data_IF_981429925730
#
_entry.id   IF_981429925730
#
_cell.length_a   1.000
_cell.length_b   1.000
_cell.length_c   1.000
_cell.angle_alpha   90.00
_cell.angle_beta   90.00
_cell.angle_gamma   90.00
#
_symmetry.space_group_name_H-M   'P 1'
#
loop_
_entity.id
_entity.type
_entity.pdbx_description
1 polymer ?
#
# COMPACT_ATOMS: atom_id res chain seq x y z
N UNK A 1 16.09 -19.78 80.13
CA UNK A 1 16.25 -19.88 78.80
C UNK A 1 16.46 -17.90 78.31
N UNK A 2 17.45 -17.62 78.12
CA UNK A 2 17.69 -16.22 77.65
C UNK A 2 16.62 -15.53 77.06
N UNK A 3 15.62 -14.29 77.36
CA UNK A 3 14.81 -13.87 76.94
C UNK A 3 15.75 -12.51 75.95
N UNK A 4 17.01 -12.58 76.27
CA UNK A 4 17.90 -11.58 74.86
C UNK A 4 17.83 -12.31 73.59
N UNK A 5 17.62 -13.97 73.73
CA UNK A 5 17.62 -14.35 72.65
C UNK A 5 16.90 -14.30 71.60
N UNK A 6 15.52 -14.45 72.16
CA UNK A 6 14.05 -13.90 71.69
C UNK A 6 14.00 -13.30 71.12
N UNK A 7 14.52 -11.79 71.44
CA UNK A 7 14.35 -10.65 70.90
C UNK A 7 14.93 -10.45 69.55
N UNK A 8 16.30 -10.98 69.46
CA UNK A 8 17.29 -11.12 67.99
C UNK A 8 16.80 -11.76 67.07
N UNK A 9 16.35 -13.29 67.28
CA UNK A 9 15.38 -13.39 66.47
C UNK A 9 14.05 -13.30 65.80
N UNK A 10 13.32 -12.32 66.79
CA UNK A 10 12.32 -11.28 65.97
C UNK A 10 12.81 -10.04 65.16
N UNK A 11 14.35 -9.92 65.43
CA UNK A 11 14.29 -8.70 64.56
C UNK A 11 15.23 -9.00 62.90
N UNK A 12 15.38 -10.34 62.78
CA UNK A 12 15.91 -11.16 61.65
C UNK A 12 14.52 -11.19 60.67
N UNK A 13 13.37 -11.23 60.88
CA UNK A 13 11.96 -11.12 60.03
C UNK A 13 11.75 -9.78 59.57
N UNK A 14 12.57 -8.85 59.72
CA UNK A 14 12.03 -7.82 58.82
C UNK A 14 11.95 -8.06 56.67
N UNK A 15 10.91 -9.07 57.11
CA UNK A 15 10.29 -8.63 55.16
C UNK A 15 10.92 -7.95 54.73
N UNK A 16 11.43 -7.36 53.56
CA UNK A 16 11.54 -6.69 52.77
C UNK A 16 10.56 -6.39 52.15
N UNK A 17 9.89 -5.55 52.67
CA UNK A 17 8.38 -5.47 51.36
C UNK A 17 8.96 -4.54 50.40
N UNK A 18 8.85 -5.21 49.40
CA UNK A 18 8.37 -4.28 47.93
C UNK A 18 7.73 -3.98 47.71
N UNK A 19 7.76 -2.73 48.17
CA UNK A 19 6.28 -1.94 47.89
C UNK A 19 5.94 -2.23 46.23
N UNK A 20 4.90 -2.93 45.99
CA UNK A 20 4.70 -2.63 44.47
C UNK A 20 4.10 -1.32 44.60
N UNK A 21 4.21 -0.60 43.16
CA UNK A 21 4.01 0.75 42.95
C UNK A 21 3.15 0.77 41.66
N UNK A 22 1.53 1.31 41.93
CA UNK A 22 0.69 0.97 41.20
C UNK A 22 0.83 2.22 40.14
N UNK A 23 0.92 2.07 38.34
CA UNK A 23 0.84 2.65 37.75
C UNK A 23 -0.46 2.98 37.07
N UNK A 24 -1.00 4.40 36.52
CA UNK A 24 -2.05 4.31 35.70
C UNK A 24 -2.01 5.28 34.64
N UNK A 25 -2.34 4.92 33.83
CA UNK A 25 -2.37 5.50 32.36
C UNK A 25 -3.70 5.50 31.62
N UNK A 26 -3.59 6.26 30.75
CA UNK A 26 -4.21 6.08 29.14
C UNK A 26 -3.64 5.82 27.52
N UNK A 27 -4.12 5.01 26.91
CA UNK A 27 -3.52 4.83 25.53
C UNK A 27 -4.62 5.24 24.74
N UNK A 28 -4.06 6.57 23.51
CA UNK A 28 -4.84 7.20 23.05
C UNK A 28 -4.36 6.96 21.58
N UNK A 29 -5.05 7.15 20.37
CA UNK A 29 -4.35 7.50 19.48
C UNK A 29 -4.16 8.63 18.52
N UNK A 30 -2.89 9.15 18.11
CA UNK A 30 -2.32 9.65 18.00
C UNK A 30 -3.33 10.59 16.87
N UNK A 31 -4.05 10.13 15.87
CA UNK A 31 -4.90 10.56 14.67
C UNK A 31 -6.08 11.29 15.12
N UNK A 32 -6.98 10.63 15.55
CA UNK A 32 -8.48 10.89 16.32
C UNK A 32 -8.19 10.89 17.92
N UNK A 33 -7.28 11.19 18.61
CA UNK A 33 -7.23 11.11 20.12
C UNK A 33 -8.64 10.45 20.79
N UNK A 34 -9.04 9.36 20.06
CA UNK A 34 -9.58 8.26 20.97
C UNK A 34 -9.06 7.25 21.83
N UNK A 35 -9.54 6.81 22.96
CA UNK A 35 -8.82 5.53 23.48
C UNK A 35 -9.05 4.37 22.85
N UNK A 36 -7.86 3.94 22.88
CA UNK A 36 -7.49 2.55 22.46
C UNK A 36 -7.31 1.27 22.84
N UNK A 37 -8.73 0.77 23.26
CA UNK A 37 -8.93 -0.36 23.99
C UNK A 37 -8.16 -1.59 23.58
N UNK A 38 -7.66 -2.79 24.00
CA UNK A 38 -6.68 -3.86 24.24
C UNK A 38 -5.32 -3.43 23.72
N UNK A 39 -5.10 -2.54 23.85
CA UNK A 39 -3.62 -2.31 23.58
C UNK A 39 -2.93 -3.01 24.80
N UNK A 40 -1.58 -3.69 24.80
CA UNK A 40 -0.85 -4.17 25.24
C UNK A 40 0.45 -3.27 26.21
N UNK A 41 0.51 -3.46 27.39
CA UNK A 41 1.58 -2.62 28.13
C UNK A 41 2.12 -3.17 28.87
N UNK A 42 3.75 -3.61 28.29
CA UNK A 42 4.57 -4.39 29.46
C UNK A 42 5.64 -3.78 30.12
N UNK A 43 5.85 -4.10 30.88
CA UNK A 43 7.43 -3.52 32.03
C UNK A 43 8.48 -4.35 31.00
N UNK A 44 8.93 -3.96 30.12
CA UNK A 44 9.73 -3.92 29.60
C UNK A 44 11.23 -5.12 30.50
N UNK A 45 11.32 -6.51 29.40
CA UNK A 45 12.03 -7.26 30.04
C UNK A 45 11.41 -8.45 30.96
N UNK A 46 10.35 -7.89 31.45
CA UNK A 46 9.50 -8.85 32.39
C UNK A 46 8.39 -9.25 31.45
N UNK A 47 8.01 -10.20 32.53
CA UNK A 47 6.12 -11.03 31.94
C UNK A 47 4.95 -10.59 32.38
N UNK A 48 5.59 -9.25 33.15
CA UNK A 48 4.85 -8.35 33.92
C UNK A 48 3.81 -7.38 32.75
N UNK A 49 2.70 -7.63 32.58
CA UNK A 49 1.48 -6.60 31.62
C UNK A 49 0.34 -6.52 31.93
N UNK A 50 -0.22 -5.87 31.16
CA UNK A 50 -2.05 -5.27 31.24
C UNK A 50 -2.24 -4.77 29.78
N UNK A 51 -3.87 -4.72 29.94
CA UNK A 51 -4.57 -4.36 28.60
C UNK A 51 -5.13 -3.05 28.99
N UNK A 52 -5.10 -2.22 28.09
CA UNK A 52 -6.44 -1.15 28.27
C UNK A 52 -8.08 -1.61 28.06
N UNK A 53 -9.00 -0.74 28.78
CA UNK A 53 -10.06 -0.78 29.17
C UNK A 53 -10.81 -0.25 27.56
N UNK A 54 -12.08 -0.34 27.20
CA UNK A 54 -12.81 0.42 26.20
C UNK A 54 -12.32 1.53 26.15
N UNK A 55 -12.11 2.20 27.09
CA UNK A 55 -11.48 3.95 27.14
C UNK A 55 -10.23 4.39 26.72
N UNK A 56 -9.62 2.93 26.86
CA UNK A 56 -7.85 3.19 26.68
C UNK A 56 -7.49 3.13 27.97
N UNK A 57 -7.81 2.97 29.31
CA UNK A 57 -6.96 3.21 30.77
C UNK A 57 -6.77 1.97 30.53
N UNK A 58 -5.42 1.49 31.35
CA UNK A 58 -4.77 1.08 32.19
C UNK A 58 -4.34 1.21 33.46
N UNK A 59 -3.87 -0.17 34.13
CA UNK A 59 -3.66 0.18 35.71
C UNK A 59 -2.32 -1.08 35.62
N UNK A 60 -1.59 -1.08 35.75
CA UNK A 60 -0.08 -1.86 36.37
C UNK A 60 0.52 -1.74 37.22
N UNK A 61 0.77 -2.48 38.21
CA UNK A 61 1.73 -2.93 39.16
C UNK A 61 3.04 -2.96 38.92
N UNK A 62 4.31 -2.11 38.91
CA UNK A 62 5.86 -2.31 38.15
C UNK A 62 6.89 -2.08 39.76
N UNK A 63 7.74 -2.63 39.37
CA UNK A 63 8.68 -2.99 40.29
C UNK A 63 9.50 -2.03 40.96
N UNK A 64 9.57 -0.84 39.87
CA UNK A 64 9.92 -0.21 40.24
C UNK A 64 9.64 1.29 39.17
N UNK A 65 9.50 2.57 39.66
CA UNK A 65 9.23 4.02 38.84
C UNK A 65 10.30 4.46 37.88
N UNK A 66 11.60 4.13 37.47
CA UNK A 66 12.50 4.48 36.58
C UNK A 66 12.43 3.11 35.46
N UNK A 67 11.34 2.36 35.58
CA UNK A 67 10.90 1.03 34.53
C UNK A 67 10.56 1.68 33.33
N UNK A 68 11.17 1.43 32.09
CA UNK A 68 10.55 1.38 30.65
C UNK A 68 8.95 0.13 30.43
N UNK A 69 7.97 1.27 29.98
CA UNK A 69 6.89 0.48 29.44
C UNK A 69 7.00 0.05 27.98
N UNK A 70 6.83 -1.41 27.28
CA UNK A 70 6.87 -1.19 26.23
C UNK A 70 4.91 -1.59 25.79
N UNK A 71 4.88 -0.33 24.68
CA UNK A 71 3.16 -0.13 24.64
C UNK A 71 3.09 -0.82 23.23
N UNK A 72 2.34 -2.11 22.84
CA UNK A 72 1.90 -1.81 21.44
C UNK A 72 0.76 -2.59 21.43
N UNK A 73 0.43 -2.40 19.93
CA UNK A 73 -1.19 -2.49 19.47
C UNK A 73 -1.06 -2.76 18.35
N UNK A 74 -1.68 -3.90 17.45
CA UNK A 74 -1.75 -4.54 16.43
C UNK A 74 -2.00 -2.98 15.06
N UNK A 75 -1.31 -3.00 14.44
CA UNK A 75 -1.43 -1.41 13.34
C UNK A 75 -0.60 -0.55 13.35
N UNK A 76 -0.55 -0.11 14.68
CA UNK A 76 0.04 0.84 15.75
C UNK A 76 1.95 0.37 15.99
N UNK A 77 2.59 1.74 15.46
CA UNK A 77 4.01 1.09 16.04
C UNK A 77 4.23 1.18 17.66
N UNK A 78 5.01 0.29 17.48
CA UNK A 78 5.43 -0.31 19.24
C UNK A 78 6.30 1.17 19.65
N UNK A 79 5.56 1.38 20.80
CA UNK A 79 6.50 2.73 21.32
C UNK A 79 7.23 2.10 22.96
N UNK A 80 8.21 2.57 23.18
CA UNK A 80 8.57 2.07 24.73
C UNK A 80 8.68 3.75 25.46
N UNK A 81 8.21 3.94 26.67
CA UNK A 81 7.75 4.90 27.64
C UNK A 81 8.58 4.93 28.56
N UNK A 82 9.27 5.29 29.37
CA UNK A 82 9.88 5.50 30.57
C UNK A 82 9.22 6.21 31.19
N UNK A 83 9.20 5.41 32.44
CA UNK A 83 8.12 6.18 33.75
C UNK A 83 9.08 7.25 34.66
N UNK A 84 10.07 7.42 34.55
CA UNK A 84 10.92 8.66 35.07
C UNK A 84 10.71 8.91 36.51
N UNK A 85 10.10 7.67 37.64
CA UNK A 85 9.46 8.62 38.71
C UNK A 85 7.89 8.92 38.58
N UNK A 86 7.20 8.60 37.37
CA UNK A 86 6.09 9.36 37.28
C UNK A 86 5.04 7.45 37.24
N UNK A 87 4.04 8.16 38.35
CA UNK A 87 2.93 6.55 38.45
C UNK A 87 1.88 7.05 37.68
N UNK A 88 1.38 8.34 36.87
CA UNK A 88 0.52 8.60 35.72
C UNK A 88 1.63 9.03 34.47
N UNK A 89 1.24 8.45 33.54
CA UNK A 89 1.32 8.21 31.73
C UNK A 89 0.01 8.71 30.79
N UNK A 90 0.47 9.40 29.87
CA UNK A 90 -0.21 9.47 29.16
C UNK A 90 -0.02 9.27 27.79
N UNK A 91 0.14 8.53 27.15
CA UNK A 91 0.24 7.60 25.65
C UNK A 91 -0.29 7.97 24.60
N UNK A 92 0.38 8.72 23.51
CA UNK A 92 0.12 8.75 22.09
C UNK A 92 0.23 7.34 21.33
N UNK A 93 0.36 6.71 20.43
CA UNK A 93 0.41 5.85 19.82
C UNK A 93 0.02 6.06 18.26
N UNK A 94 1.16 5.77 17.61
CA UNK A 94 0.54 6.00 15.85
C UNK A 94 0.51 5.43 15.34
N UNK A 95 -0.25 5.44 14.33
CA UNK A 95 -0.71 4.06 13.57
C UNK A 95 0.42 3.68 13.05
N UNK A 96 0.73 2.37 12.74
CA UNK A 96 1.73 1.54 11.88
C UNK A 96 1.29 1.87 10.41
N UNK A 97 1.60 2.44 9.90
CA UNK A 97 1.13 3.15 7.96
C UNK A 97 2.07 1.96 7.16
N UNK A 98 2.92 1.04 7.55
CA UNK A 98 3.56 0.49 6.80
C UNK A 98 2.78 -0.26 5.79
N UNK A 99 2.93 0.15 4.27
CA UNK A 99 2.21 -0.36 3.40
C UNK A 99 3.44 -1.87 2.99
N UNK A 100 2.72 -3.16 3.34
CA UNK A 100 3.69 -4.31 3.03
C UNK A 100 4.09 -4.70 1.81
N UNK A 101 4.89 -4.07 1.41
CA UNK A 101 5.53 -4.29 0.13
C UNK A 101 6.07 -5.42 -0.72
N UNK A 102 5.59 -6.59 0.52
CA UNK A 102 5.90 -7.89 0.08
C UNK A 102 4.14 -8.45 -0.11
N UNK A 103 3.96 -7.67 0.03
CA UNK A 103 2.37 -8.00 -0.77
C UNK A 103 2.28 -7.64 -2.71
N UNK A 104 2.76 -6.59 -2.62
CA UNK A 104 3.37 -5.84 -3.51
C UNK A 104 4.20 -7.20 -4.79
N UNK A 105 4.99 -7.97 -4.55
CA UNK A 105 5.81 -8.85 -5.11
C UNK A 105 4.90 -9.47 -5.97
N UNK A 106 4.40 -9.73 -6.53
CA UNK A 106 3.65 -10.27 -7.59
C UNK A 106 4.46 -10.69 -9.08
N UNK A 107 4.02 -11.33 -9.65
CA UNK A 107 3.88 -12.10 -11.61
C UNK A 107 2.70 -12.06 -11.47
N UNK A 108 1.88 -11.10 -12.30
CA UNK A 108 0.66 -11.18 -13.14
C UNK A 108 0.73 -11.22 -14.61
N UNK A 109 -0.32 -12.60 -14.70
CA UNK A 109 -0.66 -12.88 -16.07
C UNK A 109 -2.15 -12.46 -16.95
N UNK A 110 -2.14 -12.13 -17.54
CA UNK A 110 -3.66 -11.68 -18.15
C UNK A 110 -3.44 -12.10 -19.85
N UNK A 111 -4.70 -12.76 -20.25
CA UNK A 111 -5.44 -12.65 -21.46
C UNK A 111 -6.19 -11.85 -22.29
N UNK A 112 -6.01 -11.27 -23.18
CA UNK A 112 -6.47 -10.20 -23.65
C UNK A 112 -7.80 -10.15 -25.05
N UNK A 113 -8.74 -9.81 -25.09
CA UNK A 113 -9.53 -9.65 -25.76
C UNK A 113 -10.18 -7.93 -25.95
N UNK A 114 -9.79 -7.61 -27.53
CA UNK A 114 -10.33 -6.85 -28.06
C UNK A 114 -11.21 -7.15 -28.36
N UNK A 115 -12.43 -5.89 -28.50
CA UNK A 115 -13.92 -5.79 -28.91
C UNK A 115 -14.16 -5.14 -30.30
N UNK A 116 -13.95 -3.83 -30.51
CA UNK A 116 -13.73 -3.18 -31.42
C UNK A 116 -13.32 -3.80 -33.04
N UNK A 117 -12.14 -3.56 -32.57
CA UNK A 117 -11.39 -4.29 -33.90
C UNK A 117 -10.75 -5.61 -33.55
N UNK A 118 -10.64 -7.07 -32.80
CA UNK A 118 -10.87 -8.04 -32.62
C UNK A 118 -9.64 -8.71 -32.29
N UNK A 119 -8.48 -7.24 -31.83
CA UNK A 119 -6.92 -8.33 -31.58
C UNK A 119 -7.08 -8.82 -30.26
N UNK A 120 -6.80 -10.06 -30.68
CA UNK A 120 -6.51 -10.90 -28.95
C UNK A 120 -5.02 -10.77 -28.73
N UNK A 121 -4.69 -11.36 -27.33
CA UNK A 121 -3.29 -11.13 -26.64
C UNK A 121 -2.80 -11.40 -25.12
N UNK A 122 -2.12 -10.88 -25.09
CA UNK A 122 -1.94 -11.05 -23.32
C UNK A 122 -1.12 -10.15 -22.75
N UNK A 123 -0.57 -9.81 -21.40
CA UNK A 123 0.32 -8.77 -20.44
C UNK A 123 0.92 -9.81 -19.18
N UNK A 124 1.97 -9.77 -19.17
CA UNK A 124 2.71 -10.26 -17.76
C UNK A 124 3.12 -8.91 -17.63
N UNK A 125 2.87 -8.61 -16.40
CA UNK A 125 3.34 -7.65 -15.09
C UNK A 125 4.52 -8.95 -13.99
N UNK A 126 5.52 -7.61 -13.78
CA UNK A 126 6.32 -8.72 -12.72
C UNK A 126 6.87 -7.35 -12.25
N UNK A 127 6.46 -7.40 -10.94
CA UNK A 127 7.06 -6.64 -9.78
C UNK A 127 8.56 -7.08 -9.56
N UNK A 128 9.38 -5.95 -9.23
CA UNK A 128 10.76 -6.52 -8.81
C UNK A 128 10.75 -6.66 -6.95
N UNK A 129 11.58 -7.12 -6.71
CA UNK A 129 11.44 -7.34 -5.04
C UNK A 129 12.05 -6.01 -4.81
N UNK A 130 11.28 -5.69 -3.45
CA UNK A 130 11.56 -4.68 -3.03
C UNK A 130 12.96 -4.38 -2.22
N UNK A 131 13.75 -3.67 -2.46
CA UNK A 131 15.04 -3.51 -1.65
C UNK A 131 14.95 -1.58 -1.39
N UNK A 132 14.08 -1.06 -1.22
CA UNK A 132 14.07 0.41 -0.65
C UNK A 132 12.30 0.45 -0.40
N UNK A 133 12.06 1.77 0.09
CA UNK A 133 10.98 2.48 0.23
C UNK A 133 9.81 2.49 -1.23
N UNK A 134 9.37 1.15 -1.39
CA UNK A 134 8.22 1.29 -2.68
C UNK A 134 8.98 0.00 -3.74
N UNK A 135 7.98 -0.04 -4.53
CA UNK A 135 7.85 -1.53 -5.36
C UNK A 135 7.91 -1.23 -6.83
N UNK A 136 9.33 -1.92 -7.94
CA UNK A 136 9.03 -1.19 -9.20
C UNK A 136 7.91 -2.35 -10.02
N UNK A 137 7.15 -1.92 -11.01
CA UNK A 137 6.60 -3.04 -11.48
C UNK A 137 7.01 -2.96 -12.92
N UNK A 138 7.76 -3.99 -13.72
CA UNK A 138 7.42 -3.77 -15.21
C UNK A 138 6.78 -4.65 -15.88
N UNK A 139 6.33 -3.71 -17.03
CA UNK A 139 4.81 -4.52 -17.56
C UNK A 139 4.54 -4.61 -18.90
N UNK A 140 4.26 -5.62 -20.10
CA UNK A 140 4.15 -5.36 -21.47
C UNK A 140 3.04 -6.12 -21.72
N UNK A 141 2.29 -5.45 -22.54
CA UNK A 141 0.68 -6.43 -23.00
C UNK A 141 1.17 -6.04 -24.98
N UNK A 142 0.37 -6.82 -25.40
CA UNK A 142 0.87 -7.10 -26.78
C UNK A 142 -0.83 -7.84 -27.07
N UNK A 143 -1.33 -7.15 -27.92
CA UNK A 143 -2.72 -7.42 -28.64
C UNK A 143 -2.57 -7.70 -29.96
N UNK A 144 -2.83 -8.56 -31.75
CA UNK A 144 -2.90 -8.23 -32.44
C UNK A 144 -4.10 -9.33 -33.12
N UNK A 145 -4.56 -8.74 -34.25
CA UNK A 145 -5.60 -9.32 -35.14
C UNK A 145 -4.68 -10.26 -36.14
N UNK A 146 -5.07 -10.82 -36.84
CA UNK A 146 -4.90 -12.00 -38.07
C UNK A 146 -4.05 -11.19 -39.31
N UNK A 147 -4.15 -9.92 -38.99
CA UNK A 147 -4.08 -8.97 -40.27
C UNK A 147 -2.68 -8.20 -39.64
N UNK A 148 -2.02 -8.45 -38.85
CA UNK A 148 -0.96 -8.12 -38.28
C UNK A 148 -1.03 -6.79 -37.88
N UNK A 149 -2.25 -6.18 -38.01
CA UNK A 149 -2.48 -4.73 -36.59
C UNK A 149 -2.88 -5.35 -35.22
N UNK A 150 -1.68 -4.24 -34.59
CA UNK A 150 -1.61 -4.53 -33.39
C UNK A 150 -1.67 -3.54 -32.16
N UNK A 151 -1.90 -3.63 -31.28
CA UNK A 151 -1.93 -3.15 -29.86
C UNK A 151 -0.77 -3.72 -28.55
N UNK A 152 0.25 -2.43 -28.41
CA UNK A 152 1.17 -2.93 -27.95
C UNK A 152 1.57 -2.04 -26.72
N UNK A 153 1.56 -1.97 -25.88
CA UNK A 153 1.40 -1.38 -24.32
C UNK A 153 2.73 -1.92 -22.97
N UNK A 154 3.88 -1.26 -23.13
CA UNK A 154 5.11 -1.00 -21.71
C UNK A 154 4.58 -0.76 -20.68
N UNK A 155 4.81 -0.72 -19.57
CA UNK A 155 4.75 -0.05 -18.33
C UNK A 155 5.80 -0.06 -17.72
N UNK A 156 6.24 0.71 -16.76
CA UNK A 156 7.02 0.82 -15.85
C UNK A 156 6.82 1.35 -14.24
N UNK A 157 6.04 0.62 -13.18
CA UNK A 157 5.85 1.82 -12.54
C UNK A 157 6.57 1.81 -11.39
N UNK A 158 6.45 3.11 -10.12
CA UNK A 158 7.05 2.78 -8.98
C UNK A 158 5.70 3.01 -8.10
N UNK A 159 5.66 1.71 -7.11
CA UNK A 159 4.18 2.41 -6.44
C UNK A 159 4.97 2.59 -4.96
N UNK A 160 4.28 3.56 -4.05
CA UNK A 160 4.70 3.75 -3.28
C UNK A 160 6.21 4.53 -2.58
N UNK A 161 5.94 5.68 -4.15
CA UNK A 161 7.60 6.50 -3.76
C UNK A 161 7.71 6.99 -2.68
N UNK A 162 6.56 7.43 -2.17
CA UNK A 162 6.23 8.69 -0.96
C UNK A 162 4.83 8.25 -0.86
N UNK A 163 4.58 7.96 0.40
CA UNK A 163 3.14 6.90 1.11
C UNK A 163 3.29 7.87 3.01
N UNK A 164 2.02 7.82 3.12
CA UNK A 164 1.54 7.93 4.47
C UNK A 164 0.76 7.14 4.92
N UNK A 165 -0.14 7.25 5.58
CA UNK A 165 -1.73 6.53 6.12
C UNK A 165 -2.53 6.77 4.97
N UNK A 166 -2.78 8.52 4.55
CA UNK A 166 -3.72 8.26 3.60
C UNK A 166 -3.16 8.79 2.54
N UNK A 167 -1.92 9.23 2.53
CA UNK A 167 -1.38 9.58 0.95
C UNK A 167 -0.46 8.54 0.47
N UNK A 168 -0.72 8.16 -0.63
CA UNK A 168 0.25 7.39 -1.41
C UNK A 168 0.50 8.19 -3.29
N UNK A 169 2.02 8.16 -3.34
CA UNK A 169 2.53 8.58 -4.97
C UNK A 169 2.92 7.32 -5.46
N UNK A 170 2.50 7.36 -7.04
CA UNK A 170 3.01 6.31 -7.59
C UNK A 170 3.41 7.04 -8.67
N UNK A 171 4.85 6.30 -9.76
CA UNK A 171 5.47 7.14 -10.74
C UNK A 171 4.71 6.12 -11.98
N UNK A 172 4.61 6.22 -12.80
CA UNK A 172 4.10 5.63 -13.81
C UNK A 172 5.03 6.30 -14.97
N UNK A 173 5.25 5.44 -16.03
CA UNK A 173 6.02 5.59 -17.21
C UNK A 173 4.86 4.45 -18.17
N UNK A 174 4.83 5.10 -19.59
CA UNK A 174 3.21 4.33 -20.43
C UNK A 174 4.19 4.39 -21.54
N UNK A 175 4.86 3.16 -22.70
CA UNK A 175 4.90 3.56 -23.58
C UNK A 175 4.07 2.49 -24.81
N UNK A 176 3.19 3.11 -25.29
CA UNK A 176 2.08 2.59 -26.37
C UNK A 176 2.16 2.67 -27.61
N UNK A 177 2.02 1.86 -28.67
CA UNK A 177 1.70 1.59 -29.63
C UNK A 177 0.63 1.03 -30.50
N UNK A 178 0.29 1.53 -31.69
CA UNK A 178 -1.16 1.34 -32.45
C UNK A 178 -0.67 1.31 -33.59
N UNK A 179 -1.16 0.53 -34.15
CA UNK A 179 -0.65 0.01 -35.58
C UNK A 179 -1.80 -0.88 -36.32
N UNK A 180 -2.70 0.30 -36.98
CA UNK A 180 -3.91 -0.47 -37.74
C UNK A 180 -3.76 -0.05 -38.97
N UNK A 181 -4.94 -0.64 -39.53
CA UNK A 181 -4.83 -0.07 -40.97
C UNK A 181 -4.80 1.50 -41.61
N UNK A 182 -5.75 1.94 -41.06
CA UNK A 182 -5.71 3.35 -41.33
C UNK A 182 -5.38 4.53 -39.84
N UNK A 183 -4.86 3.93 -38.95
CA UNK A 183 -4.34 4.55 -37.79
C UNK A 183 -2.68 4.10 -37.66
N UNK A 184 -1.74 4.84 -37.22
CA UNK A 184 -0.35 4.65 -36.10
C UNK A 184 0.03 5.31 -35.29
N UNK A 185 0.18 5.12 -33.97
CA UNK A 185 0.56 6.25 -33.19
C UNK A 185 1.16 5.50 -32.24
N UNK A 186 2.36 6.22 -31.61
CA UNK A 186 3.12 5.81 -30.37
C UNK A 186 3.23 6.87 -29.12
N UNK A 187 3.00 6.81 -28.08
CA UNK A 187 3.05 7.56 -27.09
C UNK A 187 3.75 7.16 -26.09
N UNK A 188 4.26 8.12 -25.38
CA UNK A 188 5.49 7.97 -24.09
C UNK A 188 4.76 9.37 -23.27
N UNK A 189 4.18 7.86 -22.09
CA UNK A 189 3.58 9.10 -21.08
C UNK A 189 4.51 8.93 -19.49
N UNK A 190 4.80 10.01 -18.84
CA UNK A 190 5.01 9.82 -17.30
C UNK A 190 4.15 10.62 -16.53
N UNK A 191 3.34 9.72 -15.60
CA UNK A 191 2.19 9.89 -14.86
C UNK A 191 2.46 10.21 -13.70
N UNK A 192 2.17 10.33 -12.14
CA UNK A 192 2.01 10.41 -11.06
C UNK A 192 0.32 10.24 -10.79
N UNK A 193 0.43 9.06 -9.81
CA UNK A 193 -0.51 8.98 -9.54
C UNK A 193 -0.58 9.23 -7.54
N UNK A 194 -1.39 10.24 -7.49
CA UNK A 194 -1.95 10.89 -5.81
C UNK A 194 -3.21 9.84 -5.69
N UNK A 195 -2.78 8.81 -4.61
CA UNK A 195 -3.86 8.38 -4.01
C UNK A 195 -3.94 9.07 -2.70
N UNK A 196 -5.41 9.43 -2.31
CA UNK A 196 -5.93 9.77 -1.16
C UNK A 196 -7.07 9.30 -0.76
N UNK A 197 -7.18 8.65 0.09
CA UNK A 197 -8.43 7.73 0.57
C UNK A 197 -8.72 6.84 -0.26
N UNK A 198 -10.08 6.85 -0.58
CA UNK A 198 -10.91 6.03 -1.88
C UNK A 198 -10.43 6.75 -3.29
N UNK A 199 -9.96 7.99 -3.42
CA UNK A 199 -10.06 8.90 -4.71
C UNK A 199 -7.94 8.47 -5.05
N UNK A 200 -8.06 8.71 -6.47
CA UNK A 200 -7.00 8.85 -7.16
C UNK A 200 -7.12 10.22 -7.89
N UNK A 201 -6.07 10.62 -8.03
CA UNK A 201 -5.78 11.81 -9.05
C UNK A 201 -4.44 11.91 -9.83
N UNK A 202 -4.55 11.73 -11.63
CA UNK A 202 -3.45 11.51 -11.75
C UNK A 202 -3.22 12.88 -12.59
N UNK A 203 -1.68 13.15 -12.58
CA UNK A 203 -1.15 14.24 -13.07
C UNK A 203 0.29 13.98 -14.18
N UNK A 204 0.16 14.40 -15.13
CA UNK A 204 1.47 14.18 -16.23
C UNK A 204 1.47 14.51 -17.23
N UNK A 205 2.73 14.16 -18.06
CA UNK A 205 2.80 14.37 -19.85
C UNK A 205 2.98 13.49 -20.75
N UNK A 206 2.27 13.65 -21.62
CA UNK A 206 2.80 12.53 -23.03
C UNK A 206 2.97 13.47 -24.20
N UNK A 207 4.34 12.54 -24.54
CA UNK A 207 4.37 12.80 -26.31
C UNK A 207 3.76 12.02 -27.06
N UNK A 208 3.07 12.16 -27.67
CA UNK A 208 2.59 11.22 -29.06
C UNK A 208 2.92 11.81 -30.25
N UNK A 209 3.55 10.26 -30.77
CA UNK A 209 4.17 10.91 -33.01
C UNK A 209 2.80 10.13 -33.50
N UNK A 210 2.40 10.61 -34.12
CA UNK A 210 1.38 10.41 -34.84
C UNK A 210 1.37 10.30 -36.36
N UNK A 211 0.85 9.61 -37.17
CA UNK A 211 1.47 9.26 -38.85
C UNK A 211 0.18 8.52 -39.07
N UNK A 212 -0.28 9.85 -40.20
CA UNK A 212 -1.73 9.64 -40.44
C UNK A 212 -1.50 9.85 -42.01
N UNK A 213 -2.09 8.41 -42.07
CA UNK A 213 -1.40 7.34 -43.38
C UNK A 213 -2.61 8.43 -44.78
N UNK A 214 -3.76 9.10 -44.23
CA UNK A 214 -4.18 9.61 -45.25
C UNK A 214 -3.69 10.93 -45.59
N UNK A 215 -2.86 11.72 -44.64
CA UNK A 215 -2.11 13.01 -44.85
C UNK A 215 -0.74 12.73 -45.25
N UNK A 216 0.08 11.37 -44.97
CA UNK A 216 1.29 11.51 -45.41
C UNK A 216 2.08 12.28 -44.97
N UNK A 217 1.55 12.32 -43.42
CA UNK A 217 1.93 13.58 -42.64
C UNK A 217 2.39 12.99 -41.23
N UNK A 218 4.01 12.93 -40.54
CA UNK A 218 4.30 12.39 -39.26
C UNK A 218 4.18 13.77 -38.31
N UNK A 219 3.52 13.90 -36.72
CA UNK A 219 3.48 14.68 -36.57
C UNK A 219 3.19 14.29 -34.74
N UNK A 220 4.42 15.33 -34.54
CA UNK A 220 4.76 14.91 -32.87
C UNK A 220 4.05 16.25 -32.09
N UNK A 221 3.27 15.72 -31.08
CA UNK A 221 2.91 16.28 -30.19
C UNK A 221 2.57 16.30 -28.81
N UNK A 222 2.37 17.03 -28.01
CA UNK A 222 2.66 16.64 -26.79
C UNK A 222 1.89 17.45 -25.79
N UNK A 223 1.41 16.64 -24.58
CA UNK A 223 0.39 17.42 -23.91
C UNK A 223 -0.15 17.06 -22.31
N UNK A 224 -0.17 17.96 -21.42
CA UNK A 224 -0.30 17.62 -20.15
C UNK A 224 -1.71 16.40 -19.89
N UNK A 225 -1.84 15.58 -18.91
CA UNK A 225 -2.16 14.24 -18.97
C UNK A 225 -2.96 14.61 -17.35
N UNK A 226 -4.35 14.61 -17.33
CA UNK A 226 -5.26 14.76 -15.97
C UNK A 226 -6.15 13.42 -15.97
N UNK A 227 -6.25 12.88 -15.16
CA UNK A 227 -7.10 11.73 -14.59
C UNK A 227 -7.97 11.54 -12.94
N UNK A 228 -8.87 11.31 -12.86
CA UNK A 228 -9.01 10.75 -11.73
C UNK A 228 -9.87 9.78 -11.97
N UNK A 229 -9.27 8.49 -10.78
CA UNK A 229 -10.36 7.39 -10.18
C UNK A 229 -10.75 7.70 -9.14
N UNK A 230 -11.53 5.99 -8.69
CA UNK A 230 -11.97 6.14 -7.54
C UNK A 230 -11.98 4.69 -7.09
N UNK A 231 -11.62 3.99 -6.09
CA UNK A 231 -12.24 2.83 -5.38
C UNK A 231 -13.37 3.21 -4.72
N UNK A 232 -14.11 1.53 -5.47
CA UNK A 232 -15.54 1.24 -4.70
C UNK A 232 -15.20 -0.15 -3.91
N UNK A 233 -15.51 0.28 -2.86
CA UNK A 233 -15.16 -1.21 -1.65
C UNK A 233 -16.86 -2.05 -1.94
N UNK A 234 -16.62 -2.74 -2.45
CA UNK A 234 -18.10 -3.98 -2.03
C UNK A 234 -17.51 -5.07 -1.75
N UNK A 235 -17.49 -5.26 -0.54
CA UNK A 235 -17.12 -6.95 -0.25
C UNK A 235 -18.42 -7.76 -1.23
N UNK A 236 -18.14 -9.10 -2.39
CA UNK A 236 -16.64 -9.54 -2.25
C UNK A 236 -15.55 -9.13 -3.17
N UNK A 237 -15.79 -7.99 -4.18
CA UNK A 237 -15.39 -7.35 -5.08
C UNK A 237 -14.84 -5.77 -4.76
N UNK A 238 -13.42 -6.09 -4.74
CA UNK A 238 -12.96 -4.55 -4.93
C UNK A 238 -12.48 -3.74 -6.36
N UNK A 239 -13.37 -2.89 -6.89
CA UNK A 239 -13.18 -2.16 -8.59
C UNK A 239 -12.57 -0.78 -8.06
N UNK A 240 -11.79 -0.83 -8.92
CA UNK A 240 -10.77 0.85 -9.44
C UNK A 240 -11.65 1.02 -10.37
N UNK A 241 -12.08 2.24 -10.67
CA UNK A 241 -12.65 3.12 -11.86
C UNK A 241 -11.64 3.95 -12.15
N UNK A 242 -10.79 4.49 -13.32
CA UNK A 242 -10.10 5.45 -13.19
C UNK A 242 -10.80 6.12 -15.13
N UNK A 243 -10.58 7.22 -15.47
CA UNK A 243 -10.47 7.62 -16.29
C UNK A 243 -9.12 8.95 -16.39
N UNK A 244 -8.56 8.47 -17.56
CA UNK A 244 -7.81 10.42 -18.00
C UNK A 244 -8.12 11.25 -19.34
N UNK A 245 -6.88 11.83 -19.38
CA UNK A 245 -7.21 12.80 -20.44
C UNK A 245 -5.62 13.13 -21.18
N UNK A 246 -5.41 12.95 -22.00
CA UNK A 246 -4.10 13.53 -22.33
C UNK A 246 -4.37 14.79 -23.71
N UNK A 247 -4.81 16.08 -23.56
CA UNK A 247 -5.17 17.42 -24.37
C UNK A 247 -4.22 17.99 -25.27
N UNK A 248 -3.69 17.22 -26.54
CA UNK A 248 -2.69 17.52 -27.38
C UNK A 248 -2.94 18.68 -28.30
N UNK A 249 -2.43 19.21 -29.20
CA UNK A 249 -2.82 20.61 -29.92
C UNK A 249 -3.95 19.97 -31.26
N UNK A 250 -4.93 20.23 -30.91
CA UNK A 250 -6.51 19.85 -31.93
C UNK A 250 -6.43 18.20 -31.65
N UNK A 251 -6.14 17.37 -30.53
CA UNK A 251 -6.48 15.99 -30.79
C UNK A 251 -6.69 15.94 -29.04
N UNK A 252 -7.44 14.66 -28.61
CA UNK A 252 -7.56 14.61 -27.58
C UNK A 252 -7.28 12.79 -27.34
N UNK A 253 -6.51 12.26 -26.21
CA UNK A 253 -6.35 11.04 -26.28
C UNK A 253 -7.86 10.70 -24.37
N UNK A 254 -7.93 9.64 -24.66
CA UNK A 254 -9.29 9.64 -23.66
C UNK A 254 -8.48 7.55 -23.25
N UNK A 255 -8.23 7.73 -22.06
CA UNK A 255 -8.17 6.40 -21.83
C UNK A 255 -9.16 6.09 -20.36
N UNK A 256 -10.15 5.14 -20.36
CA UNK A 256 -10.74 4.61 -19.00
C UNK A 256 -10.29 2.98 -18.75
N UNK A 257 -10.16 2.98 -17.56
CA UNK A 257 -10.40 1.68 -17.07
C UNK A 257 -11.19 1.22 -15.89
N UNK A 258 -12.14 0.01 -15.78
CA UNK A 258 -12.52 -0.17 -14.62
C UNK A 258 -11.87 -1.81 -14.25
N UNK A 259 -11.60 -2.54 -13.19
CA UNK A 259 -10.99 -3.04 -12.63
C UNK A 259 -11.53 -3.49 -11.56
N UNK A 260 -11.77 -5.23 -11.91
CA UNK A 260 -12.59 -5.52 -10.13
C UNK A 260 -11.47 -6.89 -10.17
N UNK A 261 -11.32 -6.62 -8.73
CA UNK A 261 -10.64 -7.42 -7.87
C UNK A 261 -10.78 -8.31 -7.09
N UNK A 262 -11.33 -9.67 -7.35
CA UNK A 262 -11.22 -10.75 -6.55
C UNK A 262 -9.96 -11.52 -5.91
N UNK A 263 -10.94 -12.16 -4.95
CA UNK A 263 -10.10 -13.32 -4.45
C UNK A 263 -8.49 -14.23 -5.06
N UNK A 264 -9.58 -14.49 -6.46
CA UNK A 264 -8.97 -15.80 -7.36
C UNK A 264 -8.40 -14.81 -8.56
N UNK A 265 -9.49 -14.36 -9.08
CA UNK A 265 -9.20 -13.45 -10.61
C UNK A 265 -9.24 -12.04 -10.66
N UNK A 266 -8.65 -11.53 -11.31
CA UNK A 266 -8.72 -9.70 -11.47
C UNK A 266 -8.85 -10.09 -12.73
N UNK A 267 -10.57 -9.00 -12.75
CA UNK A 267 -11.07 -8.53 -14.59
C UNK A 267 -10.82 -7.41 -14.56
N UNK A 268 -10.74 -6.59 -16.14
CA UNK A 268 -10.76 -5.25 -16.18
C UNK A 268 -11.52 -5.35 -17.60
N UNK A 269 -12.16 -3.69 -17.63
CA UNK A 269 -12.11 -3.27 -18.84
C UNK A 269 -11.23 -2.15 -19.33
N UNK A 270 -10.61 -2.31 -20.54
CA UNK A 270 -9.92 -0.84 -20.66
C UNK A 270 -10.65 -0.17 -22.05
N UNK A 271 -11.11 0.90 -21.99
CA UNK A 271 -11.81 1.88 -23.07
C UNK A 271 -10.19 2.82 -23.65
N UNK A 272 -9.86 3.07 -24.75
CA UNK A 272 -9.01 3.83 -25.02
C UNK A 272 -9.60 4.52 -26.28
N UNK A 273 -9.17 5.68 -26.61
CA UNK A 273 -9.89 6.31 -27.48
C UNK A 273 -8.37 7.27 -27.81
N UNK A 274 -8.09 7.56 -29.77
CA UNK A 274 -7.46 8.40 -30.17
C UNK A 274 -8.09 9.16 -31.33
N UNK A 275 -7.81 9.96 -31.50
CA UNK A 275 -9.00 10.94 -32.75
C UNK A 275 -10.11 9.81 -33.05
N UNK A 276 -9.76 9.15 -34.48
CA UNK A 276 -10.56 7.83 -34.97
C UNK A 276 -10.61 7.32 -34.72
N UNK A 277 -9.43 6.69 -34.18
CA UNK A 277 -9.48 5.20 -33.51
C UNK A 277 -9.61 5.19 -31.88
N UNK A 278 -10.37 4.51 -31.83
CA UNK A 278 -10.95 3.34 -30.42
C UNK A 278 -11.00 1.86 -30.12
N UNK A 279 -10.58 1.25 -29.32
CA UNK A 279 -10.83 0.03 -28.94
C UNK A 279 -11.17 -0.32 -27.35
N UNK A 280 -11.87 -1.39 -27.30
CA UNK A 280 -12.93 -1.56 -25.99
C UNK A 280 -11.83 -2.93 -25.55
N UNK A 281 -10.75 -3.26 -24.73
CA UNK A 281 -10.13 -3.91 -24.30
C UNK A 281 -10.66 -4.86 -22.90
N UNK A 282 -11.24 -5.92 -23.14
CA UNK A 282 -11.21 -7.04 -21.70
C UNK A 282 -10.47 -7.84 -21.61
N UNK A 283 -10.05 -7.80 -20.47
CA UNK A 283 -9.10 -8.34 -19.52
C UNK A 283 -9.75 -9.51 -18.67
N UNK A 284 -8.62 -10.53 -18.39
CA UNK A 284 -8.77 -11.28 -17.31
C UNK A 284 -7.48 -12.14 -16.75
N UNK A 285 -6.91 -12.18 -15.80
CA UNK A 285 -5.91 -12.68 -14.96
C UNK A 285 -5.62 -13.01 -13.77
N UNK A 286 -4.50 -13.56 -13.26
CA UNK A 286 -4.26 -13.87 -11.74
C UNK A 286 -2.77 -13.13 -11.63
N UNK A 287 -3.03 -12.98 -10.14
CA UNK A 287 -1.57 -12.48 -9.51
C UNK A 287 -1.11 -13.62 -9.20
N UNK A 288 0.39 -14.03 -9.22
CA UNK A 288 0.86 -15.25 -8.77
C UNK A 288 1.99 -14.01 -7.51
N UNK A 289 1.96 -14.21 -6.30
CA UNK A 289 3.04 -13.56 -5.09
C UNK A 289 3.91 -15.05 -5.54
N UNK A 290 5.00 -14.11 -4.95
CA UNK A 290 6.38 -14.52 -4.70
C UNK A 290 7.39 -13.74 -3.76
N UNK A 291 8.53 -14.49 -3.10
CA UNK A 291 8.75 -14.10 -1.88
C UNK A 291 10.59 -14.79 -2.03
N UNK A 292 11.51 -14.26 -1.88
CA UNK A 292 13.00 -14.41 -1.70
C UNK A 292 13.35 -15.26 -0.28
N UNK A 293 13.75 -16.21 0.32
CA UNK A 293 14.25 -16.41 1.15
C UNK A 293 14.50 -15.78 2.44
N UNK A 294 15.21 -15.09 2.26
CA UNK A 294 15.38 -13.85 3.11
C UNK A 294 14.72 -12.89 3.45
N UNK A 295 13.55 -13.04 2.92
CA UNK A 295 12.08 -12.46 3.46
C UNK A 295 10.88 -13.31 3.85
N UNK A 296 11.17 -14.38 3.76
CA UNK A 296 10.39 -15.27 4.58
C UNK A 296 10.56 -15.59 6.36
N UNK A 297 12.36 -15.54 5.96
CA UNK A 297 12.87 -15.40 7.45
C UNK A 297 12.38 -14.27 8.29
N UNK A 298 12.05 -13.20 7.47
CA UNK A 298 11.93 -11.76 8.04
C UNK A 298 10.56 -11.90 8.71
N UNK A 299 9.35 -12.28 8.02
CA UNK A 299 8.11 -12.28 8.01
C UNK A 299 7.67 -13.10 9.52
N UNK A 300 8.52 -14.44 9.33
CA UNK A 300 8.35 -15.55 10.37
C UNK A 300 8.80 -15.02 11.77
N UNK A 301 9.82 -14.05 11.90
CA UNK A 301 9.96 -12.91 12.97
C UNK A 301 9.69 -11.78 13.10
N UNK A 302 8.48 -11.53 12.87
CA UNK A 302 7.60 -10.25 12.65
C UNK A 302 6.10 -11.09 13.30
N UNK A 303 5.75 -11.86 12.24
CA UNK A 303 4.70 -13.12 13.36
C UNK A 303 4.86 -13.49 14.54
N UNK A 304 6.09 -13.67 15.07
CA UNK A 304 6.20 -14.50 16.55
C UNK A 304 6.82 -13.44 17.63
N UNK A 305 6.40 -11.96 17.12
CA UNK A 305 6.61 -10.64 18.11
C UNK A 305 4.51 -10.32 18.33
#
# INVERSE_FOLDING_TARGET
MNRSLSLIFFLLTTSICHAQIEVKGTVISEEDGLGLPGVAVVELGTENGTLTDLEGNFQITVSNLNTTLEISFVGFIPKQVDLNGDNSVSIRLKLDCNKDFFDSQTISVYALSGILNNPIGGQLDFAFPTFSRGTFIAGFSYQSDFEDKNFINGKLEYKHFIFNCDLDFDLNWYHRRVNFTDFRSSTNSFETNFNYGNFRLTAGYSNLNFDDRVLDDNSNFSAPVVGFGTWINTVPVRTLLTGKVALYRNRTEIVGEVTFFTKYVELFVNYYQLDSFSELTIGIGKEFGYWLKSQKQYNQQRNNR
#
